data_IF_451349034664
#
_entry.id   IF_451349034664
#
_cell.length_a   1.000
_cell.length_b   1.000
_cell.length_c   1.000
_cell.angle_alpha   90.00
_cell.angle_beta   90.00
_cell.angle_gamma   90.00
#
_symmetry.space_group_name_H-M   'P 1'
#
loop_
_entity.id
_entity.type
_entity.pdbx_description
1 polymer ?
#
# COMPACT_ATOMS: atom_id res chain seq x y z
N UNK A 1 5.16 4.88 11.01
CA UNK A 1 6.25 3.60 11.02
C UNK A 1 7.18 4.00 11.59
N UNK A 2 8.55 3.29 12.21
CA UNK A 2 8.21 1.03 12.04
C UNK A 2 6.74 0.67 12.37
N UNK A 3 6.00 1.24 13.62
CA UNK A 3 4.75 0.25 14.24
C UNK A 3 3.56 0.70 13.34
N UNK A 4 2.77 -0.36 13.05
CA UNK A 4 1.22 0.10 12.73
C UNK A 4 0.13 1.02 13.14
N UNK A 5 -0.23 1.47 12.54
CA UNK A 5 -1.11 2.45 13.09
C UNK A 5 -2.29 1.88 14.10
N UNK A 6 -3.08 2.81 15.07
CA UNK A 6 -3.93 2.28 16.06
C UNK A 6 -5.05 2.60 15.39
N UNK A 7 -5.88 2.41 16.06
CA UNK A 7 -7.41 2.02 15.69
C UNK A 7 -8.24 3.97 15.48
N UNK A 8 -7.35 4.45 16.68
CA UNK A 8 -7.86 5.81 17.10
C UNK A 8 -6.78 6.79 15.94
N UNK A 9 -5.88 6.30 15.43
CA UNK A 9 -5.21 7.19 13.83
C UNK A 9 -5.61 6.46 12.57
N UNK A 10 -6.39 5.39 12.31
CA UNK A 10 -6.92 4.91 11.05
C UNK A 10 -8.35 5.78 11.20
N UNK A 11 -9.12 6.02 12.15
CA UNK A 11 -10.52 6.74 11.96
C UNK A 11 -10.16 8.33 12.06
N UNK A 12 -9.00 8.78 12.48
CA UNK A 12 -9.10 10.16 11.94
C UNK A 12 -8.44 10.15 10.48
N UNK A 13 -7.83 9.07 9.52
CA UNK A 13 -6.87 9.39 8.81
C UNK A 13 -8.60 8.99 7.84
N UNK A 14 -9.11 8.22 8.27
CA UNK A 14 -10.72 7.91 7.22
C UNK A 14 -11.35 9.06 7.46
N UNK A 15 -11.72 9.75 8.32
CA UNK A 15 -12.33 11.04 8.45
C UNK A 15 -11.51 12.17 7.50
N UNK A 16 -10.19 11.80 7.49
CA UNK A 16 -9.55 12.98 6.32
C UNK A 16 -9.43 12.23 5.03
N UNK A 17 -10.38 10.98 4.73
CA UNK A 17 -10.34 10.94 3.36
C UNK A 17 -9.74 9.91 2.80
N UNK A 18 -8.61 9.09 3.75
CA UNK A 18 -7.63 8.43 3.28
C UNK A 18 -8.60 6.78 2.82
N UNK A 19 -7.88 6.06 2.19
CA UNK A 19 -8.50 5.16 1.39
C UNK A 19 -7.08 3.89 1.78
N UNK A 20 -6.01 4.03 2.00
CA UNK A 20 -5.13 3.55 1.91
C UNK A 20 -3.84 4.05 3.07
N UNK A 21 -3.07 3.40 4.01
CA UNK A 21 -1.92 3.13 4.79
C UNK A 21 -1.07 3.08 4.92
N UNK A 22 -0.08 3.01 4.32
CA UNK A 22 1.22 2.29 4.59
C UNK A 22 2.85 3.66 4.71
N UNK A 23 3.96 3.29 5.14
CA UNK A 23 4.60 3.13 5.74
C UNK A 23 6.40 3.88 4.77
N UNK A 24 5.56 3.96 3.40
CA UNK A 24 6.93 4.26 2.06
C UNK A 24 6.20 4.71 1.13
N UNK A 25 6.77 5.13 -0.11
CA UNK A 25 6.13 5.30 -1.40
C UNK A 25 5.95 7.53 -1.40
N UNK A 26 5.65 7.41 -0.47
CA UNK A 26 5.53 8.95 -0.82
C UNK A 26 7.16 9.78 -0.93
N UNK A 27 7.73 9.52 0.04
CA UNK A 27 9.04 10.17 -0.55
C UNK A 27 9.84 9.81 -2.02
N UNK A 28 9.82 8.78 -2.35
CA UNK A 28 9.84 8.51 -3.64
C UNK A 28 9.67 8.69 -4.87
N UNK A 29 7.97 9.46 -4.24
CA UNK A 29 7.35 9.62 -5.08
C UNK A 29 7.21 11.64 -5.70
N UNK A 30 7.56 11.82 -4.44
CA UNK A 30 8.33 13.32 -4.18
C UNK A 30 9.81 13.57 -5.45
N UNK A 31 10.30 12.98 -4.58
CA UNK A 31 11.55 12.95 -5.55
C UNK A 31 11.44 12.55 -6.89
N UNK A 32 10.79 11.49 -7.17
CA UNK A 32 11.13 11.33 -8.91
C UNK A 32 10.40 12.54 -9.15
N UNK A 33 8.82 13.25 -8.40
CA UNK A 33 8.12 14.17 -9.49
C UNK A 33 9.30 15.40 -9.48
N UNK A 34 10.05 15.79 -8.35
CA UNK A 34 10.76 16.97 -8.71
C UNK A 34 11.87 16.89 -9.94
N UNK A 35 12.13 15.62 -10.29
CA UNK A 35 12.72 15.04 -11.10
C UNK A 35 12.38 15.19 -12.99
N UNK A 36 11.05 15.41 -12.80
CA UNK A 36 10.14 15.16 -14.04
C UNK A 36 9.48 14.32 -14.29
N UNK A 37 9.76 13.44 -13.20
CA UNK A 37 9.11 11.54 -14.21
C UNK A 37 8.29 11.47 -13.83
N UNK A 38 7.48 11.06 -14.65
CA UNK A 38 6.23 10.54 -14.96
C UNK A 38 5.70 8.81 -13.96
N UNK A 39 4.82 8.71 -12.90
CA UNK A 39 5.27 7.83 -11.69
C UNK A 39 3.91 7.41 -11.63
N UNK A 40 3.33 5.74 -11.51
CA UNK A 40 2.31 5.08 -11.25
C UNK A 40 2.92 4.63 -9.89
N UNK A 41 2.18 4.64 -8.97
CA UNK A 41 2.22 4.42 -7.70
C UNK A 41 0.81 3.04 -7.47
N UNK A 42 1.09 1.80 -7.25
CA UNK A 42 0.58 0.77 -6.71
C UNK A 42 0.29 -0.10 -5.37
N UNK A 43 -0.24 0.34 -4.70
CA UNK A 43 -0.61 -0.43 -3.50
C UNK A 43 -1.48 -1.51 -3.17
N UNK A 44 -0.50 -2.73 -2.71
CA UNK A 44 -1.13 -4.00 -3.06
C UNK A 44 -2.42 -4.18 -1.04
N UNK A 45 -2.92 -4.32 -1.26
CA UNK A 45 -3.90 -3.92 0.10
C UNK A 45 -3.94 -5.56 0.49
N UNK A 46 -2.86 -5.81 1.49
CA UNK A 46 -2.56 -7.08 2.21
C UNK A 46 -3.53 -6.92 3.32
N UNK A 47 -4.39 -6.11 3.99
CA UNK A 47 -5.23 -6.09 5.04
C UNK A 47 -6.22 -4.97 5.48
N UNK A 48 -7.36 -5.41 6.25
CA UNK A 48 -8.12 -4.20 6.49
C UNK A 48 -6.63 -3.45 7.68
N UNK A 49 -6.82 -2.14 7.87
CA UNK A 49 -6.38 -0.98 8.75
C UNK A 49 -7.08 -1.65 9.98
N UNK A 50 -6.19 -1.05 10.72
CA UNK A 50 -6.25 -1.75 12.46
C UNK A 50 -7.40 -1.65 13.25
N UNK A 51 -8.21 -2.19 13.48
CA UNK A 51 -9.88 -1.63 14.10
C UNK A 51 -10.97 -1.67 12.74
N UNK A 52 -10.49 -1.92 11.87
CA UNK A 52 -11.90 -2.48 10.89
C UNK A 52 -12.12 -3.73 10.89
N UNK A 53 -11.41 -4.50 11.68
CA UNK A 53 -11.45 -5.73 11.77
C UNK A 53 -11.23 -6.27 13.32
N UNK A 54 -11.88 -7.27 13.85
CA UNK A 54 -11.73 -7.43 15.02
C UNK A 54 -10.36 -8.56 15.11
N UNK A 55 -9.87 -8.61 14.35
CA UNK A 55 -8.32 -9.43 14.06
C UNK A 55 -7.33 -8.34 14.12
N UNK A 56 -5.99 -9.43 15.37
CA UNK A 56 -4.87 -8.62 15.67
C UNK A 56 -4.14 -8.40 14.16
N UNK A 57 -3.98 -7.47 14.22
CA UNK A 57 -2.40 -7.32 12.87
C UNK A 57 -1.44 -8.33 13.12
N UNK A 58 -0.62 -8.81 12.39
CA UNK A 58 0.38 -9.75 12.18
C UNK A 58 1.07 -9.56 10.88
N UNK A 59 2.55 -9.24 11.16
CA UNK A 59 3.91 -9.46 9.62
C UNK A 59 3.23 -10.78 9.02
N UNK A 60 3.22 -11.39 9.72
CA UNK A 60 2.66 -13.03 8.51
C UNK A 60 1.62 -13.16 8.03
N UNK A 61 0.25 -12.32 8.64
CA UNK A 61 -0.64 -12.43 8.09
C UNK A 61 -0.21 -10.99 6.44
N UNK A 62 0.64 -10.23 5.92
CA UNK A 62 0.72 -9.74 5.39
C UNK A 62 1.36 -10.30 4.66
N UNK A 63 2.40 -10.91 5.03
CA UNK A 63 3.27 -12.03 3.95
C UNK A 63 2.39 -13.04 3.15
N UNK A 64 1.06 -13.71 4.10
CA UNK A 64 0.46 -14.85 3.77
C UNK A 64 -0.12 -14.12 2.38
N UNK A 65 -1.13 -12.71 2.39
CA UNK A 65 -1.86 -12.07 1.86
C UNK A 65 -0.58 -11.92 0.28
N UNK A 66 0.08 -11.25 0.44
CA UNK A 66 1.43 -11.15 -0.32
C UNK A 66 1.81 -12.29 -1.24
N UNK A 67 1.95 -13.09 -0.81
CA UNK A 67 2.28 -14.86 -1.50
C UNK A 67 0.81 -15.39 -2.73
N UNK A 68 -0.76 -15.13 -1.44
CA UNK A 68 -1.64 -15.06 -2.39
C UNK A 68 -1.97 -14.40 -3.81
N UNK A 69 -1.15 -12.93 -3.56
CA UNK A 69 -1.52 -11.84 -5.06
C UNK A 69 -0.24 -12.47 -5.50
N UNK A 70 0.62 -12.56 -5.19
CA UNK A 70 2.41 -12.61 -6.12
C UNK A 70 2.55 -12.51 -7.60
N UNK A 71 1.54 -13.93 -8.05
CA UNK A 71 1.21 -14.36 -9.56
C UNK A 71 0.33 -13.31 -10.42
N UNK A 72 -0.66 -12.73 -9.36
CA UNK A 72 -1.55 -11.66 -10.46
C UNK A 72 -1.12 -10.26 -10.19
N UNK A 73 -0.40 -10.10 -9.56
CA UNK A 73 0.54 -8.73 -9.74
C UNK A 73 1.05 -8.27 -10.56
N UNK A 74 2.62 -9.68 -10.78
CA UNK A 74 3.40 -10.12 -11.53
C UNK A 74 3.06 -10.01 -13.03
N UNK A 75 1.77 -10.78 -13.15
CA UNK A 75 1.11 -10.42 -14.50
C UNK A 75 0.56 -8.91 -14.85
N UNK A 76 0.12 -8.17 -13.37
CA UNK A 76 0.04 -6.73 -13.95
C UNK A 76 1.16 -5.90 -14.13
N UNK A 77 2.02 -6.40 -13.53
CA UNK A 77 3.55 -4.91 -13.38
C UNK A 77 3.75 -5.36 -15.07
N UNK A 78 4.01 -6.69 -15.07
CA UNK A 78 4.39 -7.18 -16.46
C UNK A 78 3.63 -6.85 -17.87
N UNK A 79 2.43 -6.40 -17.54
CA UNK A 79 1.25 -5.73 -18.78
C UNK A 79 2.11 -4.57 -18.87
N UNK A 80 1.68 -3.80 -17.63
CA UNK A 80 2.07 -2.60 -17.46
C UNK A 80 3.46 -1.87 -18.00
N UNK A 81 4.77 -2.33 -17.62
CA UNK A 81 5.67 -2.31 -18.84
C UNK A 81 5.42 -2.59 -19.79
N UNK A 82 4.93 -3.51 -20.36
CA UNK A 82 5.07 -3.59 -21.89
C UNK A 82 4.10 -2.25 -22.73
N UNK A 83 3.23 -1.73 -22.07
CA UNK A 83 2.57 -0.92 -22.74
C UNK A 83 2.71 0.78 -22.17
N UNK A 84 3.72 0.75 -21.26
CA UNK A 84 4.05 2.42 -20.66
C UNK A 84 4.59 2.89 -21.79
N UNK A 85 3.66 3.96 -21.46
CA UNK A 85 4.18 5.43 -22.40
C UNK A 85 4.72 6.32 -22.71
#
# INVERSE_FOLDING_TARGET
GPSFETPAEIKALRAFGADAVGMSTVPEAIAARHMGMKILGISCITNMAAGVTDKPLTHEEVIETGKMVEKKFETLIMEIIKNWP
#
